data_IF_291151084173
#
_entry.id   IF_291151084173
#
_cell.length_a   1.000
_cell.length_b   1.000
_cell.length_c   1.000
_cell.angle_alpha   90.00
_cell.angle_beta   90.00
_cell.angle_gamma   90.00
#
_symmetry.space_group_name_H-M   'P 1'
#
loop_
_entity.id
_entity.type
_entity.pdbx_description
1 polymer ?
#
# COMPACT_ATOMS: atom_id res chain seq x y z
N UNK A 1 2.39 9.98 9.88
CA UNK A 1 2.87 8.92 10.61
C UNK A 1 3.30 8.14 9.78
N UNK A 2 4.35 7.33 10.04
CA UNK A 2 5.29 6.55 8.36
C UNK A 2 5.50 4.86 9.13
N UNK A 3 5.11 4.30 8.36
CA UNK A 3 5.01 2.88 8.12
C UNK A 3 5.67 2.28 7.51
N UNK A 4 6.48 1.31 7.29
CA UNK A 4 7.50 0.78 6.23
C UNK A 4 6.74 -1.19 6.34
N UNK A 5 6.40 -1.29 4.90
CA UNK A 5 6.06 -2.87 4.81
C UNK A 5 6.78 -3.41 3.62
N UNK A 6 7.51 -4.49 4.26
CA UNK A 6 7.94 -5.29 3.18
C UNK A 6 7.36 -6.16 3.09
N UNK A 7 7.95 -6.87 1.94
CA UNK A 7 7.55 -7.69 0.66
C UNK A 7 7.98 -9.08 0.36
N UNK A 8 8.55 -9.46 2.01
CA UNK A 8 9.24 -10.68 1.90
C UNK A 8 9.90 -11.49 0.29
N UNK A 9 9.21 -12.69 0.40
CA UNK A 9 9.84 -13.23 -1.28
C UNK A 9 8.50 -13.00 -2.48
N UNK A 10 7.83 -11.91 -2.34
CA UNK A 10 7.20 -11.23 -2.99
C UNK A 10 7.33 -9.97 -4.25
N UNK A 11 7.46 -10.42 -5.46
CA UNK A 11 8.21 -9.00 -6.14
C UNK A 11 7.30 -7.86 -6.26
N UNK A 12 6.24 -8.04 -5.86
CA UNK A 12 5.27 -7.10 -5.44
C UNK A 12 4.05 -7.78 -4.65
N UNK A 13 3.80 -6.32 -4.29
CA UNK A 13 2.32 -6.53 -3.45
C UNK A 13 1.05 -5.89 -4.37
N UNK A 14 -0.23 -6.42 -4.06
CA UNK A 14 -1.43 -5.70 -4.32
C UNK A 14 -2.10 -4.38 -4.20
N UNK A 15 -2.02 -3.41 -3.88
CA UNK A 15 -2.45 -1.98 -3.31
C UNK A 15 -3.26 -2.05 -2.42
N UNK A 16 -4.38 -3.05 -2.41
CA UNK A 16 -5.73 -3.18 -2.03
C UNK A 16 -4.96 -4.71 -0.98
N UNK A 17 -4.26 -5.40 -0.95
CA UNK A 17 -3.91 -5.86 -0.19
C UNK A 17 -2.37 -5.53 0.95
N UNK A 18 -1.75 -4.48 0.39
CA UNK A 18 -1.03 -3.17 1.03
C UNK A 18 -1.95 -2.34 2.01
N UNK A 19 -2.66 -2.06 1.75
CA UNK A 19 -3.75 -1.38 2.58
C UNK A 19 -3.73 -1.94 3.97
N UNK A 20 -4.23 -3.48 3.51
CA UNK A 20 -4.60 -4.46 4.54
C UNK A 20 -3.70 -4.51 5.47
N UNK A 21 -2.75 -5.27 4.71
CA UNK A 21 -1.38 -5.36 6.02
C UNK A 21 -1.05 -4.12 6.41
N UNK A 22 -0.77 -2.67 6.21
CA UNK A 22 -1.02 -1.46 6.71
C UNK A 22 -1.61 -1.09 7.69
N UNK A 23 -3.16 -1.78 7.88
CA UNK A 23 -3.73 -1.39 8.46
C UNK A 23 -4.80 -0.06 8.30
N UNK A 24 -4.58 0.20 7.00
CA UNK A 24 -5.11 1.37 6.33
C UNK A 24 -6.72 1.07 6.24
N UNK A 25 -7.07 -0.24 5.80
CA UNK A 25 -8.51 -0.90 5.50
C UNK A 25 -8.68 -2.10 6.56
N UNK A 26 -9.72 -1.83 6.98
CA UNK A 26 -10.37 -2.94 7.78
C UNK A 26 -10.83 -4.38 7.01
N UNK A 27 -11.26 -4.46 5.88
CA UNK A 27 -11.33 -5.16 5.13
C UNK A 27 -10.80 -4.99 3.44
N UNK A 28 -11.01 -6.37 2.83
CA UNK A 28 -10.38 -6.24 1.70
C UNK A 28 -11.85 -5.18 0.51
N UNK A 29 -13.01 -5.18 1.38
CA UNK A 29 -14.14 -4.32 0.37
C UNK A 29 -13.74 -2.87 1.01
N UNK A 30 -13.15 -2.55 1.85
CA UNK A 30 -13.68 -1.28 2.21
C UNK A 30 -11.70 -0.72 1.45
N UNK A 31 -10.62 -1.38 1.29
CA UNK A 31 -9.77 -1.36 0.87
C UNK A 31 -9.73 -0.82 -1.04
N UNK A 32 -10.86 -1.98 -1.91
CA UNK A 32 -11.11 -1.34 -2.99
C UNK A 32 -12.14 -0.06 -3.11
N UNK A 33 -12.95 0.08 -2.12
CA UNK A 33 -13.83 1.21 -2.17
C UNK A 33 -12.83 2.85 -2.28
N UNK A 34 -12.00 2.16 -1.08
CA UNK A 34 -10.92 3.91 -0.67
C UNK A 34 -9.79 4.26 -2.00
N UNK A 35 -9.41 3.07 -2.31
CA UNK A 35 -8.25 3.53 -4.14
C UNK A 35 -9.48 3.71 -4.83
N UNK A 36 -10.81 3.10 -5.00
CA UNK A 36 -12.15 3.10 -6.28
C UNK A 36 -12.15 4.44 -5.93
N UNK A 37 -12.15 5.69 -4.90
CA UNK A 37 -12.38 6.84 -4.40
C UNK A 37 -11.11 7.50 -4.72
N UNK A 38 -10.10 7.03 -4.88
CA UNK A 38 -9.16 7.72 -5.56
C UNK A 38 -8.25 8.69 -4.17
N UNK A 39 -8.49 7.61 -2.81
CA UNK A 39 -7.90 8.70 -1.94
C UNK A 39 -6.56 7.99 -1.22
N UNK A 40 -5.87 7.00 -2.25
CA UNK A 40 -4.47 6.38 -2.56
C UNK A 40 -3.88 7.56 -3.37
N UNK A 41 -2.83 7.92 -2.55
CA UNK A 41 -1.91 8.27 -3.64
C UNK A 41 -0.59 7.41 -3.61
N UNK A 42 0.01 7.08 -5.15
CA UNK A 42 1.31 6.58 -5.05
C UNK A 42 2.23 7.41 -5.85
N UNK A 43 3.31 7.45 -5.20
CA UNK A 43 3.97 8.20 -5.50
C UNK A 43 4.04 9.86 -5.59
N UNK A 44 3.12 10.51 -5.23
CA UNK A 44 2.18 11.53 -5.39
C UNK A 44 1.50 11.92 -6.29
N UNK A 45 1.46 10.71 -6.77
CA UNK A 45 0.00 10.79 -7.91
C UNK A 45 -1.09 9.82 -7.17
N UNK A 46 -2.17 9.87 -7.70
CA UNK A 46 -3.59 9.47 -7.00
C UNK A 46 -3.98 8.20 -7.99
N UNK A 47 -3.51 7.08 -7.49
CA UNK A 47 -4.06 6.00 -8.22
C UNK A 47 -5.25 5.12 -7.36
N UNK A 48 -6.29 4.88 -8.59
CA UNK A 48 -7.23 4.45 -8.71
C UNK A 48 -7.26 2.70 -8.63
N UNK A 49 -6.24 2.45 -9.22
CA UNK A 49 -6.22 0.76 -9.38
C UNK A 49 -6.25 0.37 -8.65
N UNK A 50 -7.03 -0.41 -7.49
CA UNK A 50 -7.09 -1.60 -6.47
C UNK A 50 -5.98 -2.69 -6.52
N UNK A 51 -6.01 -3.15 -8.10
CA UNK A 51 -4.81 -4.27 -8.45
C UNK A 51 -3.52 -3.44 -9.35
N UNK A 52 -3.21 -2.29 -8.67
CA UNK A 52 -1.56 -2.00 -9.15
C UNK A 52 -0.51 -2.67 -8.47
N UNK A 53 0.08 -2.85 -9.05
CA UNK A 53 1.45 -3.70 -8.42
C UNK A 53 2.61 -2.76 -7.97
N UNK A 54 2.24 -2.74 -6.26
CA UNK A 54 3.05 -1.92 -5.73
C UNK A 54 4.95 -2.85 -5.50
N UNK A 55 5.82 -2.27 -5.75
CA UNK A 55 7.12 -2.69 -5.60
C UNK A 55 7.84 -2.29 -4.43
N UNK A 56 9.26 -2.79 -4.44
CA UNK A 56 9.97 -1.95 -3.10
C UNK A 56 10.42 -0.86 -4.02
N UNK A 57 10.78 0.40 -3.11
CA UNK A 57 10.69 1.75 -4.16
C UNK A 57 9.39 2.28 -3.92
N UNK A 58 8.22 1.64 -3.90
CA UNK A 58 7.49 2.79 -3.96
C UNK A 58 6.85 3.91 -2.68
N UNK A 59 6.33 4.33 -2.65
CA UNK A 59 5.53 4.76 -1.21
C UNK A 59 4.27 5.27 -1.39
N UNK A 60 3.44 4.64 -0.88
CA UNK A 60 1.85 4.92 -0.73
C UNK A 60 1.35 6.21 0.44
N UNK A 61 0.76 6.84 -0.27
CA UNK A 61 0.55 7.88 1.10
C UNK A 61 -1.42 7.59 0.55
N UNK A 62 -1.31 7.98 2.48
CA UNK A 62 -3.35 7.66 1.66
C UNK A 62 -3.88 8.41 3.33
N UNK A 63 -4.53 9.78 3.09
CA UNK A 63 -5.56 10.31 4.70
C UNK A 63 -4.22 10.56 5.63
N UNK A 64 -2.78 11.50 4.69
CA UNK A 64 -1.69 11.43 5.87
C UNK A 64 -0.69 10.44 6.66
N UNK A 65 -0.87 9.46 6.01
CA UNK A 65 0.21 8.26 6.15
C UNK A 65 0.75 7.94 4.99
N UNK A 66 2.09 7.77 5.10
CA UNK A 66 2.83 7.67 4.31
C UNK A 66 3.74 6.00 4.69
N UNK A 67 3.19 5.04 3.75
CA UNK A 67 3.98 3.65 3.16
C UNK A 67 5.13 3.50 2.59
N UNK A 68 6.34 3.34 3.37
CA UNK A 68 7.30 2.64 2.40
C UNK A 68 7.47 1.33 1.99
N UNK A 69 7.39 1.15 0.75
CA UNK A 69 7.65 -0.57 0.44
C UNK A 69 9.02 -0.60 0.52
N UNK A 70 9.18 -1.68 1.12
CA UNK A 70 11.08 -2.29 1.00
C UNK A 70 10.99 -4.14 0.81
N UNK A 71 11.98 -4.17 0.09
CA UNK A 71 11.99 -6.01 0.03
C UNK A 71 12.69 -6.28 0.90
N UNK A 72 12.93 -7.67 1.00
CA UNK A 72 12.80 -8.23 2.06
C UNK A 72 12.07 -8.82 3.33
N UNK A 73 12.77 -9.07 4.36
CA UNK A 73 11.75 -9.54 5.56
C UNK A 73 12.46 -8.60 6.83
N UNK A 74 11.23 -8.30 7.82
CA UNK A 74 11.41 -7.77 8.78
C UNK A 74 12.25 -9.01 9.87
N UNK A 75 13.22 -8.62 10.17
CA UNK A 75 14.37 -9.29 11.08
C UNK A 75 14.24 -8.96 12.00
N UNK A 76 13.29 -9.11 13.12
CA UNK A 76 13.29 -8.69 14.33
C UNK A 76 12.88 -9.61 15.46
#
# INVERSE_FOLDING_TARGET
MHATVYLEDQEYIALCDLLKLAGLADSGGQAKALIAEGLVCRNGSIETRKTAKIRAGDTIEFNGTVLDIAAGYDHD
#
